data_IF_787728232247
#
_entry.id   IF_787728232247
#
_cell.length_a   1.000
_cell.length_b   1.000
_cell.length_c   1.000
_cell.angle_alpha   90.00
_cell.angle_beta   90.00
_cell.angle_gamma   90.00
#
_symmetry.space_group_name_H-M   'P 1'
#
loop_
_entity.id
_entity.type
_entity.pdbx_description
1 polymer ?
#
# COMPACT_ATOMS: atom_id res chain seq x y z
N UNK A 1 15.78 -6.90 3.27
CA UNK A 1 14.08 -7.23 2.33
C UNK A 1 13.68 -7.64 1.23
N UNK A 2 13.53 -8.93 0.66
CA UNK A 2 13.48 -8.94 -0.54
C UNK A 2 12.80 -7.84 -1.44
N UNK A 3 13.16 -7.47 -2.34
CA UNK A 3 12.51 -6.48 -3.51
C UNK A 3 11.35 -6.91 -3.61
N UNK A 4 9.90 -6.28 -3.83
CA UNK A 4 8.72 -7.34 -3.75
C UNK A 4 7.86 -5.99 -5.08
N UNK A 5 7.18 -6.66 -5.54
CA UNK A 5 6.41 -6.27 -6.43
C UNK A 5 4.79 -6.08 -5.89
N UNK A 6 4.98 -6.34 -4.45
CA UNK A 6 3.91 -6.14 -3.45
C UNK A 6 3.41 -4.76 -3.23
N UNK A 7 4.33 -3.64 -2.83
CA UNK A 7 4.33 -1.80 -3.15
C UNK A 7 3.64 -1.72 -4.20
N UNK A 8 4.31 -2.10 -5.50
CA UNK A 8 3.49 -1.66 -6.71
C UNK A 8 1.97 -1.73 -6.62
N UNK A 9 1.62 -3.14 -6.27
CA UNK A 9 -0.13 -3.35 -6.52
C UNK A 9 -0.71 -2.89 -5.74
N UNK A 10 0.00 -2.63 -3.97
CA UNK A 10 -1.05 -1.75 -3.08
C UNK A 10 -1.16 -0.45 -3.50
N UNK A 11 0.12 0.45 -3.92
CA UNK A 11 -0.20 1.65 -4.01
C UNK A 11 -1.11 1.77 -5.63
N UNK A 12 -0.66 0.72 -6.78
CA UNK A 12 -2.11 1.00 -7.46
C UNK A 12 -3.33 0.54 -7.41
N UNK A 13 -3.72 -0.21 -6.13
CA UNK A 13 -5.18 -0.73 -5.75
C UNK A 13 -5.16 1.01 -5.11
N UNK A 14 -4.64 1.40 -4.18
CA UNK A 14 -4.60 3.46 -3.91
C UNK A 14 -5.08 4.30 -5.15
N UNK A 15 -4.62 3.97 -5.85
CA UNK A 15 -4.56 5.11 -7.18
C UNK A 15 -6.18 4.63 -8.14
N UNK A 16 -5.82 3.68 -8.44
CA UNK A 16 -6.95 3.14 -9.26
C UNK A 16 -8.41 2.81 -8.45
N UNK A 17 -8.61 2.48 -7.41
CA UNK A 17 -9.64 1.86 -6.42
C UNK A 17 -10.22 3.26 -5.58
N UNK A 18 -9.13 4.49 -5.79
CA UNK A 18 -9.01 5.34 -4.49
C UNK A 18 -8.98 5.35 -2.98
N UNK A 19 -8.96 5.70 -2.01
CA UNK A 19 -9.05 5.75 -0.51
C UNK A 19 -9.37 4.91 -0.11
N UNK A 20 -11.21 5.00 -0.10
CA UNK A 20 -11.92 3.67 0.56
C UNK A 20 -11.55 2.24 0.36
N UNK A 21 -11.60 2.25 -1.42
CA UNK A 21 -11.52 0.51 -1.79
C UNK A 21 -10.24 0.27 -1.84
N UNK A 22 -9.70 1.02 -2.14
CA UNK A 22 -8.16 0.82 -2.15
C UNK A 22 -7.62 0.14 -1.21
N UNK A 23 -8.15 0.63 0.36
CA UNK A 23 -7.42 0.25 1.63
C UNK A 23 -8.48 -0.93 2.24
N UNK A 24 -9.35 -1.07 1.56
CA UNK A 24 -10.37 -2.05 1.93
C UNK A 24 -9.87 -3.25 1.36
N UNK A 25 -9.35 -3.61 -0.37
CA UNK A 25 -8.95 -4.31 -0.93
C UNK A 25 -7.35 -4.89 -0.41
N UNK A 26 -6.43 -3.97 0.13
CA UNK A 26 -5.25 -4.18 1.11
C UNK A 26 -5.56 -4.91 2.31
N UNK A 27 -6.86 -4.44 3.15
CA UNK A 27 -7.36 -4.69 4.15
C UNK A 27 -7.67 -6.44 3.82
N UNK A 28 -8.44 -6.56 3.27
CA UNK A 28 -8.66 -8.08 2.97
C UNK A 28 -7.56 -8.76 2.30
N UNK A 29 -6.55 -8.44 1.51
CA UNK A 29 -5.53 -9.15 1.20
C UNK A 29 -4.85 -9.80 3.39
N UNK A 30 -4.76 -8.60 3.55
CA UNK A 30 -3.87 -9.01 4.75
C UNK A 30 -4.48 -10.07 6.10
N UNK A 31 -6.24 -9.75 5.78
CA UNK A 31 -6.90 -10.60 6.92
C UNK A 31 -7.24 -12.33 6.03
N UNK A 32 -6.72 -12.26 4.57
CA UNK A 32 -6.99 -13.54 4.07
C UNK A 32 -5.21 -13.83 4.70
N UNK A 33 -4.58 -13.24 4.75
CA UNK A 33 -2.85 -13.70 5.27
C UNK A 33 -3.13 -14.41 5.92
N UNK A 34 -3.63 -13.40 7.29
CA UNK A 34 -3.78 -13.84 8.43
C UNK A 34 -4.36 -14.94 9.32
N UNK A 35 -5.52 -15.39 8.32
CA UNK A 35 -6.51 -16.71 8.23
C UNK A 35 -5.78 -17.59 7.66
N UNK A 36 -4.93 -17.93 7.20
CA UNK A 36 -4.06 -19.18 7.18
C UNK A 36 -3.48 -19.38 5.80
N UNK A 37 -4.34 -18.35 4.36
CA UNK A 37 -3.82 -18.73 3.24
C UNK A 37 -2.19 -18.38 2.78
N UNK A 38 -1.48 -18.80 2.29
CA UNK A 38 0.06 -18.86 1.91
C UNK A 38 0.05 -17.59 1.35
N UNK A 39 -0.98 -16.69 1.26
CA UNK A 39 -0.31 -15.54 0.33
C UNK A 39 1.00 -14.22 0.69
N UNK A 40 1.47 -14.17 2.09
CA UNK A 40 2.31 -13.43 2.20
C UNK A 40 4.06 -13.77 1.16
N UNK A 41 5.24 -13.42 1.78
CA UNK A 41 6.61 -13.20 0.88
C UNK A 41 6.82 -14.81 1.82
N UNK A 42 6.15 -15.25 2.97
CA UNK A 42 6.64 -16.41 3.94
C UNK A 42 6.07 -17.50 4.36
N UNK A 43 4.91 -17.13 3.96
CA UNK A 43 3.18 -18.20 3.79
C UNK A 43 2.39 -17.02 4.55
N UNK A 44 1.48 -17.47 5.94
CA UNK A 44 0.38 -17.03 5.95
C UNK A 44 0.00 -17.50 7.72
N UNK A 45 -1.37 -16.78 8.06
CA UNK A 45 -1.62 -17.39 9.69
C UNK A 45 -0.95 -16.59 10.43
N UNK A 46 -1.64 -16.55 11.57
CA UNK A 46 -1.21 -15.73 13.14
C UNK A 46 -0.06 -15.88 13.32
N UNK A 47 0.70 -16.23 12.90
CA UNK A 47 2.50 -16.64 13.34
C UNK A 47 3.26 -15.44 12.44
N UNK A 48 2.46 -15.12 11.78
CA UNK A 48 3.23 -13.79 10.73
C UNK A 48 2.94 -12.36 11.50
N UNK A 49 2.07 -12.12 12.65
CA UNK A 49 2.19 -10.89 13.53
C UNK A 49 3.38 -10.87 14.04
N UNK A 50 3.95 -12.09 14.27
CA UNK A 50 5.46 -12.16 15.29
C UNK A 50 6.50 -11.81 14.36
N UNK A 51 6.14 -11.82 12.98
CA UNK A 51 7.41 -11.22 11.74
C UNK A 51 7.83 -9.72 11.84
N UNK A 52 8.96 -9.47 12.28
CA UNK A 52 9.25 -8.13 11.78
C UNK A 52 8.95 -7.42 10.60
N UNK A 53 8.65 -7.92 9.61
CA UNK A 53 8.01 -7.24 7.95
C UNK A 53 6.78 -7.22 7.88
N UNK A 54 5.51 -7.30 8.99
CA UNK A 54 4.28 -7.26 9.26
C UNK A 54 3.70 -5.99 9.39
N UNK A 55 4.53 -5.37 9.83
CA UNK A 55 4.41 -3.82 10.18
C UNK A 55 4.11 -3.15 8.81
N UNK A 56 4.99 -3.59 7.52
CA UNK A 56 4.86 -2.99 6.25
C UNK A 56 3.51 -3.43 5.75
N UNK A 57 2.94 -4.05 6.09
CA UNK A 57 1.83 -5.05 5.48
C UNK A 57 0.44 -4.21 5.97
N UNK A 58 0.85 -3.98 7.19
CA UNK A 58 -0.38 -2.42 7.75
C UNK A 58 0.47 -1.52 7.52
N UNK A 59 1.14 -1.24 7.00
CA UNK A 59 1.58 0.22 6.49
C UNK A 59 1.06 -0.11 5.26
N UNK A 60 1.30 -1.01 4.46
CA UNK A 60 0.40 -0.78 2.77
C UNK A 60 -1.14 -0.27 2.82
N UNK A 61 -2.37 -0.64 3.69
CA UNK A 61 -3.17 -0.61 3.91
C UNK A 61 -3.33 1.16 4.27
N UNK A 62 -2.69 1.84 5.06
CA UNK A 62 -2.68 2.75 5.66
C UNK A 62 -2.06 3.72 4.59
N UNK A 63 -0.85 3.58 3.69
CA UNK A 63 -0.36 3.56 2.60
C UNK A 63 -1.14 3.84 1.34
N UNK A 64 -1.60 2.77 0.89
CA UNK A 64 -3.46 2.86 0.34
C UNK A 64 -3.97 3.64 0.17
N UNK A 65 -4.55 4.01 1.34
CA UNK A 65 -5.59 5.05 1.75
C UNK A 65 -4.97 6.31 1.51
N UNK A 66 -3.63 6.37 2.05
CA UNK A 66 -3.04 8.13 1.75
C UNK A 66 -2.84 7.90 0.38
N UNK A 67 -2.55 7.68 -0.25
CA UNK A 67 -2.12 7.35 -1.61
C UNK A 67 -3.59 8.07 -2.78
N UNK A 68 -4.59 6.69 -2.27
CA UNK A 68 -5.58 6.72 -3.11
C UNK A 68 -6.36 8.39 -2.40
N UNK A 69 -6.11 9.04 -1.33
CA UNK A 69 -7.28 10.14 -0.95
C UNK A 69 -6.06 11.50 -1.66
N UNK A 70 -5.03 11.51 -1.78
CA UNK A 70 -4.08 12.07 -1.81
C UNK A 70 -4.78 12.03 -3.40
N UNK A 71 -4.39 11.35 -4.87
CA UNK A 71 -4.63 11.15 -5.51
C UNK A 71 -6.53 11.40 -6.14
N UNK A 72 -7.14 11.56 -5.26
CA UNK A 72 -8.58 12.11 -5.00
C UNK A 72 -8.57 13.34 -5.12
N UNK A 73 -8.00 13.76 -4.13
CA UNK A 73 -7.98 15.48 -3.77
C UNK A 73 -7.31 16.37 -4.55
N UNK A 74 -6.04 15.82 -5.69
CA UNK A 74 -5.75 16.57 -6.50
C UNK A 74 -6.45 17.13 -7.80
N UNK A 75 -6.13 18.43 -7.96
CA UNK A 75 -7.34 18.87 -9.47
C UNK A 75 -6.69 18.61 -10.76
N UNK A 76 -5.51 18.21 -10.40
CA UNK A 76 -4.46 18.08 -11.95
C UNK A 76 -4.25 16.47 -11.69
N UNK A 77 -4.39 15.73 -12.49
CA UNK A 77 -4.14 14.24 -12.41
C UNK A 77 -3.26 14.02 -13.86
N UNK A 78 -1.89 14.55 -13.18
CA UNK A 78 -1.05 14.18 -14.24
C UNK A 78 0.32 13.13 -13.89
N UNK A 79 1.44 12.91 -14.35
CA UNK A 79 2.23 11.86 -13.31
C UNK A 79 3.27 12.46 -12.43
N UNK A 80 3.33 13.37 -12.30
CA UNK A 80 4.12 13.98 -11.20
C UNK A 80 3.17 14.07 -9.61
N UNK A 81 1.87 14.36 -10.18
CA UNK A 81 0.68 14.06 -9.06
C UNK A 81 0.61 12.83 -8.21
N UNK A 82 0.62 11.84 -9.72
CA UNK A 82 0.61 10.48 -9.08
C UNK A 82 1.47 10.18 -8.79
N UNK A 83 2.87 10.54 -8.89
CA UNK A 83 4.41 10.29 -8.00
C UNK A 83 4.53 10.60 -6.57
N UNK A 84 4.03 11.89 -6.66
CA UNK A 84 3.81 12.35 -4.89
C UNK A 84 2.90 11.89 -4.37
N UNK A 85 1.45 11.39 -4.34
CA UNK A 85 0.67 10.72 -3.75
C UNK A 85 1.43 8.87 -3.49
N UNK A 86 1.76 8.39 -4.54
CA UNK A 86 3.29 7.26 -4.35
C UNK A 86 3.89 7.46 -3.48
N UNK A 87 4.94 8.70 -3.39
CA UNK A 87 6.00 9.05 -2.49
C UNK A 87 5.68 9.16 -0.77
N UNK A 88 4.26 10.10 -0.88
CA UNK A 88 3.85 10.14 0.18
C UNK A 88 3.13 8.89 1.25
N UNK A 89 2.14 7.78 -0.04
CA UNK A 89 2.31 6.50 1.05
C UNK A 89 3.81 5.75 1.21
N UNK A 90 4.73 5.98 0.42
CA UNK A 90 5.93 4.89 0.58
C UNK A 90 6.24 5.41 2.06
N UNK A 91 6.46 6.62 2.05
CA UNK A 91 6.66 6.96 3.60
C UNK A 91 5.88 6.52 4.56
N UNK A 92 4.77 6.32 4.47
CA UNK A 92 4.30 5.90 5.11
C UNK A 92 4.22 4.21 6.08
N UNK A 93 4.50 3.84 4.67
CA UNK A 93 4.90 2.25 4.33
C UNK A 93 6.28 2.07 5.54
N UNK A 94 7.36 2.89 4.85
CA UNK A 94 8.76 2.90 5.71
C UNK A 94 8.32 3.10 7.08
N UNK A 95 7.77 4.28 7.50
CA UNK A 95 7.26 4.69 8.79
C UNK A 95 6.71 3.66 9.79
N UNK A 96 5.96 2.70 9.13
CA UNK A 96 4.82 1.53 9.80
C UNK A 96 6.08 0.54 10.01
N UNK A 97 6.68 0.40 9.35
CA UNK A 97 7.47 -1.09 8.81
C UNK A 97 8.44 -1.28 10.00
N UNK A 98 9.07 0.09 9.72
CA UNK A 98 10.57 0.30 10.35
C UNK A 98 10.13 0.60 12.07
N UNK A 99 9.48 0.88 12.16
CA UNK A 99 8.60 1.12 14.09
C UNK A 99 8.16 0.03 14.11
N UNK A 100 7.56 -0.97 13.01
CA UNK A 100 7.45 -2.60 13.88
C UNK A 100 8.51 -3.68 14.21
N UNK A 101 9.05 -3.18 12.93
CA UNK A 101 10.38 -4.05 12.59
C UNK A 101 11.33 -3.69 14.03
N UNK A 102 11.68 -2.43 14.54
CA UNK A 102 12.49 -2.14 15.60
C UNK A 102 11.45 -2.65 16.68
N UNK A 103 10.52 -2.29 17.02
CA UNK A 103 9.55 -3.17 18.15
C UNK A 103 9.79 -4.95 18.00
N UNK A 104 9.75 -5.29 17.38
CA UNK A 104 9.51 -7.09 17.31
C UNK A 104 11.24 -7.46 17.42
N UNK A 105 12.00 -6.74 16.91
CA UNK A 105 13.31 -6.83 16.86
C UNK A 105 13.77 -7.29 18.34
N UNK A 106 13.83 -5.19 18.95
CA UNK A 106 14.11 -5.38 19.76
C UNK A 106 13.38 -5.91 21.74
N UNK A 107 11.93 -6.24 21.42
CA UNK A 107 11.16 -6.71 22.70
C UNK A 107 10.18 -7.69 22.25
N UNK A 108 10.22 -8.51 21.15
CA UNK A 108 9.68 -10.12 20.68
C UNK A 108 10.49 -11.01 20.36
N UNK A 109 11.26 -10.46 19.88
CA UNK A 109 12.22 -11.43 19.29
C UNK A 109 13.90 -11.95 19.92
N UNK A 110 13.88 -10.91 21.06
CA UNK A 110 15.01 -10.83 21.27
C UNK A 110 16.68 -10.86 20.31
N UNK A 111 16.11 -10.25 19.50
CA UNK A 111 17.40 -9.98 18.44
C UNK A 111 17.82 -8.52 18.19
N UNK A 112 18.24 -8.18 18.94
CA UNK A 112 18.20 -6.39 19.27
C UNK A 112 19.39 -5.68 17.92
N UNK A 113 18.62 -4.80 17.37
CA UNK A 113 19.11 -4.22 16.33
C UNK A 113 19.09 -2.62 16.64
N UNK A 114 20.42 -2.61 16.41
CA UNK A 114 20.55 -0.99 16.09
C UNK A 114 19.25 -0.29 14.95
N UNK A 115 19.20 1.23 15.78
CA UNK A 115 18.34 1.82 14.51
C UNK A 115 19.11 2.24 12.94
N UNK A 116 20.68 1.82 12.86
CA UNK A 116 21.19 2.73 11.54
C UNK A 116 21.44 1.71 11.11
N UNK A 117 21.76 -0.18 11.16
CA UNK A 117 21.58 -1.16 10.76
C UNK A 117 19.84 -1.13 10.07
N UNK A 118 19.03 -0.95 10.98
CA UNK A 118 17.83 -0.85 10.48
C UNK A 118 17.79 -0.16 9.52
N UNK A 119 17.87 1.49 9.78
CA UNK A 119 18.20 2.58 8.58
C UNK A 119 18.47 1.87 7.13
N UNK A 120 19.53 1.67 7.31
CA UNK A 120 21.07 1.04 6.47
C UNK A 120 19.71 -0.31 5.34
N UNK A 121 19.42 -1.36 5.68
CA UNK A 121 19.28 -2.42 5.37
C UNK A 121 17.53 -2.47 4.71
N UNK A 122 16.77 -1.51 5.84
CA UNK A 122 15.13 -1.48 5.34
C UNK A 122 14.77 0.04 4.67
N UNK A 123 15.65 0.92 4.78
CA UNK A 123 15.62 2.09 3.49
C UNK A 123 16.13 2.42 2.75
N UNK A 124 17.75 2.84 2.43
CA UNK A 124 18.58 3.34 1.72
C UNK A 124 18.43 2.28 0.77
N UNK A 125 18.55 0.40 0.91
CA UNK A 125 18.74 -0.05 0.03
C UNK A 125 17.60 -0.53 -0.61
N UNK A 126 16.34 0.12 -0.21
CA UNK A 126 15.03 -1.02 -0.88
C UNK A 126 14.62 0.09 -1.43
N UNK A 127 14.52 1.78 -0.89
CA UNK A 127 13.80 3.09 -1.58
C UNK A 127 14.44 2.94 -3.43
N UNK A 128 15.65 3.18 -3.68
CA UNK A 128 15.71 3.22 -4.99
C UNK A 128 15.03 2.46 -6.04
N UNK A 129 14.73 0.88 -5.35
CA UNK A 129 13.88 0.21 -6.48
C UNK A 129 12.46 0.37 -6.04
N UNK A 130 11.84 1.22 -4.81
CA UNK A 130 10.21 1.76 -4.42
C UNK A 130 9.93 3.09 -5.40
N UNK A 131 10.88 3.97 -5.36
CA UNK A 131 11.01 4.62 -6.57
C UNK A 131 10.62 4.57 -8.08
N UNK A 132 11.38 3.62 -8.31
CA UNK A 132 10.97 3.51 -9.93
C UNK A 132 9.99 2.39 -9.80
N UNK A 133 9.20 2.17 -8.71
CA UNK A 133 8.29 1.26 -9.06
C UNK A 133 6.54 2.22 -8.79
N UNK A 134 7.17 3.27 -8.16
CA UNK A 134 6.60 4.72 -7.72
C UNK A 134 6.14 5.06 -9.30
N UNK A 135 7.16 5.23 -9.93
CA UNK A 135 7.55 6.05 -11.35
C UNK A 135 6.22 5.56 -12.49
N UNK A 136 6.49 3.90 -12.32
CA UNK A 136 5.55 2.70 -12.85
C UNK A 136 4.18 2.51 -12.81
N UNK A 137 4.09 2.79 -11.31
CA UNK A 137 2.86 2.82 -10.83
C UNK A 137 1.83 4.30 -11.15
N UNK A 138 2.40 5.54 -11.13
CA UNK A 138 2.31 6.96 -11.77
C UNK A 138 1.90 6.67 -13.09
N UNK A 139 2.24 6.01 -13.94
CA UNK A 139 2.27 6.18 -15.46
C UNK A 139 1.51 5.31 -15.86
N UNK A 140 0.92 4.09 -15.35
CA UNK A 140 0.05 3.42 -15.25
C UNK A 140 -0.86 3.71 -14.85
N UNK A 141 -1.63 4.47 -13.32
CA UNK A 141 -2.50 5.13 -13.06
C UNK A 141 -2.93 6.26 -14.28
N UNK A 142 -1.94 7.29 -14.60
CA UNK A 142 -2.61 7.88 -15.25
C UNK A 142 -3.29 7.48 -16.97
N UNK A 143 -2.97 6.48 -17.05
CA UNK A 143 -3.36 5.46 -18.52
C UNK A 143 -4.45 4.97 -17.84
N UNK A 144 -4.38 4.32 -16.97
CA UNK A 144 -5.82 2.90 -16.36
C UNK A 144 -7.02 3.79 -15.64
N UNK A 145 -6.47 4.78 -14.99
CA UNK A 145 -7.19 4.95 -14.05
C UNK A 145 -8.89 6.09 -14.27
N UNK A 146 -8.52 6.50 -15.31
CA UNK A 146 -9.93 7.49 -16.11
C UNK A 146 -10.98 5.93 -16.58
N UNK A 147 -10.33 4.90 -17.09
CA UNK A 147 -10.93 3.67 -17.69
C UNK A 147 -12.24 2.85 -16.17
N UNK A 148 -11.43 3.03 -15.25
CA UNK A 148 -11.81 2.32 -13.77
C UNK A 148 -12.63 3.40 -13.20
N UNK A 149 -12.25 4.43 -13.19
CA UNK A 149 -13.49 5.16 -12.89
C UNK A 149 -15.02 5.53 -13.91
N UNK A 150 -14.64 5.40 -15.05
CA UNK A 150 -15.74 5.33 -15.60
C UNK A 150 -16.76 3.93 -15.52
N UNK A 151 -15.86 2.82 -15.30
CA UNK A 151 -16.84 1.64 -15.15
C UNK A 151 -17.74 2.17 -13.40
N UNK A 152 -16.81 1.98 -12.86
CA UNK A 152 -17.30 2.41 -11.29
C UNK A 152 -17.92 3.61 -10.87
N UNK A 153 -18.05 4.39 -12.03
CA UNK A 153 -18.71 5.88 -11.84
C UNK A 153 -20.45 5.45 -12.61
N UNK A 154 -20.49 4.42 -13.66
CA UNK A 154 -21.72 3.94 -14.14
C UNK A 154 -22.45 3.48 -13.00
N UNK A 155 -21.89 2.58 -12.53
CA UNK A 155 -22.32 1.35 -11.43
C UNK A 155 -22.94 2.19 -10.28
N UNK A 156 -22.36 3.73 -10.16
CA UNK A 156 -23.14 4.26 -8.91
C UNK A 156 -23.90 5.13 -9.07
N UNK A 157 -24.21 5.22 -10.81
CA UNK A 157 -25.13 6.05 -11.24
C UNK A 157 -26.47 5.50 -11.43
N UNK A 158 -25.97 3.91 -11.59
CA UNK A 158 -27.27 2.96 -11.97
C UNK A 158 -27.96 2.66 -10.67
N UNK A 159 -27.44 2.20 -9.86
CA UNK A 159 -27.39 2.16 -8.02
C UNK A 159 -28.63 3.25 -7.77
N UNK A 160 -28.19 4.83 -7.60
CA UNK A 160 -28.54 5.75 -7.32
C UNK A 160 -30.14 5.80 -8.36
N UNK A 161 -30.66 5.61 -9.49
CA UNK A 161 -31.37 5.24 -10.12
C UNK A 161 -32.63 4.48 -10.40
N UNK A 162 -31.93 3.21 -9.40
CA UNK A 162 -33.10 1.89 -9.19
C UNK A 162 -33.33 2.26 -7.97
N UNK A 163 -32.91 3.01 -6.93
CA UNK A 163 -32.83 3.11 -5.51
C UNK A 163 -34.04 4.30 -5.22
N UNK A 164 -34.36 5.60 -6.27
CA UNK A 164 -35.22 6.65 -6.68
C UNK A 164 -34.74 7.74 -5.89
N UNK A 165 -33.14 7.92 -5.62
CA UNK A 165 -33.05 8.98 -5.26
C UNK A 165 -32.25 9.96 -5.91
N UNK A 166 -32.76 10.10 -6.67
CA UNK A 166 -32.74 11.71 -7.89
C UNK A 166 -33.67 12.44 -7.41
#
# INVERSE_FOLDING_TARGET
>A
MPFTLQYLFTMLAGLLLGAKRGAIAVLAYMLLGLAGLPIFTEGGGLWYLLKPSFGYIIGFVIGAYVTGRIAETMPKKTIPHYLLANLAGLAIVYACGMSYYYVICNYVIDTPIAVWPLFLYCFILAVPGDIALSVVGAVIAKRVRPQVFNVFGQDAVTEATATGRV
#
